data_IF_017716273544
#
_entry.id   IF_017716273544
#
_cell.length_a   1.000
_cell.length_b   1.000
_cell.length_c   1.000
_cell.angle_alpha   90.00
_cell.angle_beta   90.00
_cell.angle_gamma   90.00
#
_symmetry.space_group_name_H-M   'P 1'
#
loop_
_entity.id
_entity.type
_entity.pdbx_description
1 polymer ?
#
# COMPACT_ATOMS: atom_id res chain seq x y z
N UNK A 1 -5.81 45.97 -65.63
CA UNK A 1 -6.84 45.87 -64.31
C UNK A 1 -6.52 44.68 -63.55
N UNK A 2 -5.96 44.66 -61.88
CA UNK A 2 -5.44 43.57 -61.82
C UNK A 2 -6.59 42.35 -61.24
N UNK A 3 -6.27 41.49 -60.89
CA UNK A 3 -6.98 40.51 -60.86
C UNK A 3 -6.55 39.47 -58.87
N UNK A 4 -7.38 39.10 -58.69
CA UNK A 4 -7.09 38.88 -57.14
C UNK A 4 -8.08 37.50 -56.91
N UNK A 5 -6.84 36.91 -56.36
CA UNK A 5 -7.27 35.21 -56.16
C UNK A 5 -7.47 35.36 -54.76
N UNK A 6 -8.27 34.53 -54.45
CA UNK A 6 -9.23 34.97 -52.51
C UNK A 6 -9.19 33.16 -52.52
N UNK A 7 -7.55 32.96 -51.96
CA UNK A 7 -6.76 32.39 -51.27
C UNK A 7 -8.38 31.71 -49.69
N UNK A 8 -9.27 30.45 -50.26
CA UNK A 8 -9.43 30.22 -48.94
C UNK A 8 -8.77 29.47 -47.46
N UNK A 9 -8.47 29.96 -47.08
CA UNK A 9 -7.44 29.16 -46.03
C UNK A 9 -7.92 28.25 -45.23
N UNK A 10 -7.70 26.97 -44.84
CA UNK A 10 -8.11 25.68 -44.55
C UNK A 10 -7.43 25.59 -43.08
N UNK A 11 -7.93 26.12 -42.35
CA UNK A 11 -7.40 26.05 -40.74
C UNK A 11 -7.57 24.34 -40.03
N UNK A 12 -6.88 23.90 -40.68
CA UNK A 12 -6.53 22.98 -39.80
C UNK A 12 -6.18 22.96 -38.35
N UNK A 13 -7.07 22.75 -37.64
CA UNK A 13 -7.38 22.54 -35.83
C UNK A 13 -6.74 21.54 -35.74
N UNK A 14 -5.67 21.35 -35.07
CA UNK A 14 -5.12 20.05 -33.70
C UNK A 14 -5.63 19.94 -33.25
N UNK A 15 -7.10 18.88 -32.96
CA UNK A 15 -7.47 18.26 -32.00
C UNK A 15 -7.54 17.32 -31.40
N UNK A 16 -6.05 16.92 -31.04
CA UNK A 16 -5.76 16.25 -30.54
C UNK A 16 -5.65 15.86 -28.63
N UNK A 17 -6.47 16.30 -28.37
CA UNK A 17 -6.91 16.37 -26.76
C UNK A 17 -7.77 16.06 -25.99
N UNK A 18 -8.80 15.53 -27.23
CA UNK A 18 -10.30 15.15 -26.74
C UNK A 18 -10.76 13.85 -26.74
N UNK A 19 -9.45 12.57 -26.48
CA UNK A 19 -9.96 11.25 -26.41
C UNK A 19 -9.10 10.90 -24.95
N UNK A 20 -8.26 11.77 -23.81
CA UNK A 20 -8.42 11.60 -22.78
C UNK A 20 -9.81 11.75 -21.92
N UNK A 21 -10.31 13.23 -22.09
CA UNK A 21 -11.50 13.67 -20.84
C UNK A 21 -12.62 12.51 -20.92
N UNK A 22 -12.89 11.92 -22.13
CA UNK A 22 -13.95 11.01 -22.46
C UNK A 22 -13.78 9.84 -21.87
N UNK A 23 -12.48 8.99 -22.06
CA UNK A 23 -12.46 8.28 -21.26
C UNK A 23 -12.64 7.91 -19.45
N UNK A 24 -12.17 8.72 -18.73
CA UNK A 24 -11.99 9.04 -17.51
C UNK A 24 -13.62 9.09 -17.16
N UNK A 25 -14.41 9.90 -17.69
CA UNK A 25 -15.95 9.81 -17.59
C UNK A 25 -16.78 8.67 -17.66
N UNK A 26 -16.72 8.00 -19.11
CA UNK A 26 -16.98 6.57 -19.29
C UNK A 26 -16.82 5.56 -18.15
N UNK A 27 -15.41 5.49 -17.55
CA UNK A 27 -14.90 4.55 -16.58
C UNK A 27 -15.77 5.12 -15.16
N UNK A 28 -15.70 6.37 -14.89
CA UNK A 28 -16.23 6.69 -13.36
C UNK A 28 -17.30 6.40 -13.16
N UNK A 29 -18.29 6.64 -14.77
CA UNK A 29 -19.81 6.33 -14.89
C UNK A 29 -19.99 4.79 -14.10
N UNK A 30 -19.40 3.94 -15.26
CA UNK A 30 -19.50 2.26 -15.51
C UNK A 30 -18.88 1.88 -13.76
N UNK A 31 -18.51 2.77 -13.10
CA UNK A 31 -17.81 2.08 -11.74
C UNK A 31 -19.29 2.33 -10.95
N UNK A 32 -20.12 4.02 -11.07
CA UNK A 32 -20.83 3.93 -10.22
C UNK A 32 -22.03 3.31 -10.58
N UNK A 33 -22.30 2.77 -11.88
CA UNK A 33 -23.45 1.75 -11.94
C UNK A 33 -22.84 0.18 -11.53
N UNK A 34 -21.67 -0.01 -11.40
CA UNK A 34 -21.54 -1.18 -10.72
C UNK A 34 -21.14 -0.89 -8.92
N UNK A 35 -21.66 -0.24 -8.39
CA UNK A 35 -21.28 0.23 -6.63
C UNK A 35 -20.09 -0.10 -5.99
N UNK A 36 -19.01 0.38 -7.01
CA UNK A 36 -17.93 0.70 -7.33
C UNK A 36 -17.21 1.95 -6.48
N UNK A 37 -16.51 1.78 -5.09
CA UNK A 37 -15.67 2.73 -4.98
C UNK A 37 -14.73 3.56 -5.81
N UNK A 38 -14.69 4.93 -6.08
CA UNK A 38 -13.34 5.41 -6.52
C UNK A 38 -13.04 6.54 -6.07
N UNK A 39 -11.81 7.05 -6.33
CA UNK A 39 -11.31 8.66 -6.19
C UNK A 39 -11.14 9.54 -6.82
N UNK A 40 -11.83 11.10 -6.50
CA UNK A 40 -11.73 12.01 -7.23
C UNK A 40 -10.95 12.59 -7.18
N UNK A 41 -10.84 12.82 -8.55
CA UNK A 41 -8.95 13.77 -9.01
C UNK A 41 -9.13 15.22 -8.33
N UNK A 42 -7.58 14.94 -7.44
CA UNK A 42 -7.75 16.61 -6.53
C UNK A 42 -8.51 16.45 -5.53
N UNK A 43 -8.88 15.59 -5.24
CA UNK A 43 -9.22 15.15 -3.51
C UNK A 43 -8.00 14.24 -2.82
N UNK A 44 -7.89 14.62 -1.60
CA UNK A 44 -6.70 13.98 -0.91
C UNK A 44 -6.66 12.13 -0.51
N UNK A 45 -7.86 11.80 -0.95
CA UNK A 45 -7.61 9.91 -1.26
C UNK A 45 -6.93 9.80 -3.02
N UNK A 46 -7.02 10.57 -3.24
CA UNK A 46 -6.89 10.78 -5.01
C UNK A 46 -4.96 10.93 -4.80
N UNK A 47 -4.75 11.83 -4.02
CA UNK A 47 -3.78 12.11 -3.92
C UNK A 47 -2.57 11.40 -3.21
N UNK A 48 -2.98 10.70 -2.30
CA UNK A 48 -2.93 9.18 -1.60
C UNK A 48 -2.76 8.19 -1.75
N UNK A 49 -3.98 7.50 -2.87
CA UNK A 49 -3.57 6.38 -3.40
C UNK A 49 -3.17 6.72 -4.42
N UNK A 50 -3.29 7.79 -5.34
CA UNK A 50 -2.52 8.21 -6.47
C UNK A 50 -0.59 7.87 -5.99
N UNK A 51 -0.15 7.96 -5.00
CA UNK A 51 0.86 8.75 -4.56
C UNK A 51 1.90 6.82 -4.96
N UNK A 52 3.13 7.37 -5.78
CA UNK A 52 3.68 6.17 -6.25
C UNK A 52 5.61 6.33 -5.77
N UNK A 53 5.63 5.27 -4.94
CA UNK A 53 6.98 5.09 -3.94
C UNK A 53 8.21 5.00 -4.57
N UNK A 54 7.96 5.12 -5.65
CA UNK A 54 9.73 5.35 -6.93
C UNK A 54 8.98 6.66 -7.79
N UNK A 55 9.55 7.66 -6.55
CA UNK A 55 9.09 9.32 -7.19
C UNK A 55 10.12 9.65 -8.62
N UNK A 56 11.09 8.66 -8.95
CA UNK A 56 11.86 8.98 -10.44
C UNK A 56 11.20 8.58 -11.59
N UNK A 57 9.72 7.58 -11.35
CA UNK A 57 8.92 7.13 -12.58
C UNK A 57 7.52 7.01 -12.34
N UNK A 58 7.21 8.47 -11.78
CA UNK A 58 5.06 8.36 -11.68
C UNK A 58 5.09 8.39 -13.07
N UNK A 59 3.92 8.09 -13.05
CA UNK A 59 2.38 7.36 -14.09
C UNK A 59 1.29 7.95 -13.69
N UNK A 60 0.58 8.28 -13.96
CA UNK A 60 -0.71 8.60 -13.99
C UNK A 60 -1.67 8.22 -14.34
N UNK A 61 -3.08 7.51 -13.61
CA UNK A 61 -4.11 6.72 -13.99
C UNK A 61 -5.30 7.22 -14.14
N UNK A 62 -6.06 6.22 -15.24
CA UNK A 62 -7.37 7.51 -15.79
C UNK A 62 -8.09 7.09 -14.73
N UNK A 63 -8.36 6.25 -13.62
CA UNK A 63 -9.30 6.63 -12.48
C UNK A 63 -8.05 5.60 -11.48
N UNK A 64 -8.90 6.05 -9.82
CA UNK A 64 -8.70 4.63 -8.93
C UNK A 64 -9.77 4.07 -8.28
N UNK A 65 -9.74 2.91 -8.36
CA UNK A 65 -10.64 2.23 -7.65
C UNK A 65 -10.42 1.85 -6.61
N UNK A 66 -11.45 2.18 -5.42
CA UNK A 66 -10.92 1.08 -4.32
C UNK A 66 -11.78 0.35 -3.97
N UNK A 67 -11.63 -0.98 -3.96
CA UNK A 67 -13.10 -2.00 -4.00
C UNK A 67 -12.60 -2.34 -1.96
N UNK A 68 -13.74 -2.49 -1.84
CA UNK A 68 -14.39 -2.94 -0.38
C UNK A 68 -14.41 -4.78 -0.56
N UNK A 69 -15.09 -5.26 -1.42
CA UNK A 69 -15.28 -6.36 -1.52
C UNK A 69 -14.95 -7.09 -2.94
N UNK A 70 -15.28 -8.35 -3.02
CA UNK A 70 -14.58 -9.14 -4.71
C UNK A 70 -15.67 -8.85 -5.89
N UNK A 71 -16.76 -7.77 -5.21
CA UNK A 71 -17.94 -7.31 -6.05
C UNK A 71 -17.08 -6.27 -6.55
N UNK A 72 -16.67 -5.89 -5.64
CA UNK A 72 -16.06 -4.37 -6.17
C UNK A 72 -14.86 -4.34 -7.53
N UNK A 73 -14.22 -5.64 -7.29
CA UNK A 73 -13.27 -6.10 -8.06
C UNK A 73 -13.84 -6.63 -9.77
N UNK A 74 -14.70 -7.36 -9.31
CA UNK A 74 -15.11 -8.28 -10.86
C UNK A 74 -16.11 -6.55 -11.35
N UNK A 75 -16.97 -5.80 -11.02
CA UNK A 75 -17.17 -4.49 -11.27
C UNK A 75 -16.31 -4.06 -12.50
N UNK A 76 -15.09 -3.30 -11.23
CA UNK A 76 -13.91 -2.57 -11.82
C UNK A 76 -13.21 -3.76 -13.47
N UNK A 77 -13.20 -4.70 -13.26
CA UNK A 77 -12.39 -5.35 -14.33
C UNK A 77 -13.61 -5.70 -15.50
N UNK A 78 -14.91 -5.77 -15.12
CA UNK A 78 -16.16 -5.35 -16.06
C UNK A 78 -15.78 -4.06 -17.29
N UNK A 79 -15.75 -2.97 -16.26
CA UNK A 79 -15.76 -1.95 -16.62
C UNK A 79 -14.42 -1.32 -17.60
N UNK A 80 -13.40 -2.05 -17.34
CA UNK A 80 -12.28 -1.92 -17.80
C UNK A 80 -12.31 -2.79 -19.17
N UNK A 81 -12.67 -3.49 -19.34
CA UNK A 81 -12.73 -4.66 -20.49
C UNK A 81 -13.43 -4.06 -21.52
N UNK A 82 -14.63 -3.73 -20.98
CA UNK A 82 -16.06 -2.97 -21.91
C UNK A 82 -15.60 -1.63 -22.45
N UNK A 83 -14.60 -0.69 -21.45
CA UNK A 83 -13.94 0.11 -22.29
C UNK A 83 -12.57 -0.06 -23.02
N UNK A 84 -12.09 -1.07 -22.75
CA UNK A 84 -10.77 -1.08 -23.68
C UNK A 84 -9.65 -0.51 -22.82
N UNK A 85 -10.01 -0.49 -21.62
CA UNK A 85 -9.23 0.05 -20.27
C UNK A 85 -7.84 -0.81 -20.27
N UNK A 86 -6.99 -0.67 -19.60
CA UNK A 86 -6.07 -1.83 -19.12
C UNK A 86 -5.93 -1.79 -17.34
N UNK A 87 -5.91 -2.93 -16.41
CA UNK A 87 -6.74 -2.39 -15.53
C UNK A 87 -5.03 -3.11 -14.75
N UNK A 88 -4.41 -2.18 -13.77
CA UNK A 88 -3.39 -3.36 -12.29
C UNK A 88 -3.98 -2.83 -11.13
N UNK A 89 -3.65 -3.83 -10.11
CA UNK A 89 -3.63 -4.07 -9.28
C UNK A 89 -2.69 -3.44 -8.36
N UNK A 90 -2.90 -2.25 -7.41
CA UNK A 90 -1.66 -1.75 -6.16
C UNK A 90 -2.40 -2.43 -4.76
N UNK A 91 -1.15 -2.76 -4.52
CA UNK A 91 -1.43 -3.15 -2.97
C UNK A 91 -0.40 -1.78 -1.95
N UNK A 92 0.38 -2.27 -1.13
CA UNK A 92 1.28 -1.37 -0.97
C UNK A 92 1.96 -0.77 -1.37
N UNK A 93 2.15 -0.52 -2.28
CA UNK A 93 2.75 0.78 -3.52
C UNK A 93 4.30 0.33 -3.91
N UNK A 94 5.31 -0.20 -3.56
CA UNK A 94 6.20 -0.71 -3.13
C UNK A 94 7.07 -0.78 -4.48
N UNK A 95 6.89 -1.40 -5.41
CA UNK A 95 6.98 -1.55 -6.77
C UNK A 95 8.32 -0.77 -7.01
N UNK A 96 9.80 -1.60 -7.25
CA UNK A 96 10.39 -0.52 -7.85
C UNK A 96 10.61 0.11 -9.50
N UNK A 97 9.62 0.22 -10.22
CA UNK A 97 9.06 0.06 -11.30
C UNK A 97 7.52 0.65 -11.50
N UNK A 98 7.07 0.75 -10.16
CA UNK A 98 5.77 1.54 -10.66
C UNK A 98 4.57 0.53 -11.05
N UNK A 99 5.01 -0.68 -11.29
CA UNK A 99 3.80 -1.99 -12.13
C UNK A 99 2.27 -1.61 -11.46
N UNK A 100 2.13 -1.27 -10.31
CA UNK A 100 1.15 -1.40 -9.70
C UNK A 100 -0.03 -0.32 -10.24
N UNK A 101 0.81 0.55 -10.80
CA UNK A 101 0.26 1.74 -11.64
C UNK A 101 0.23 1.18 -13.55
N UNK A 102 0.82 0.04 -14.01
CA UNK A 102 0.79 -0.21 -14.83
C UNK A 102 2.06 -0.73 -15.52
N UNK A 103 2.58 0.80 -15.48
CA UNK A 103 4.38 0.49 -16.23
C UNK A 103 4.17 1.85 -17.11
N UNK A 104 3.02 2.33 -17.13
CA UNK A 104 2.54 3.17 -18.44
C UNK A 104 1.70 4.11 -17.90
N UNK A 105 0.97 5.59 -18.54
CA UNK A 105 0.17 6.24 -18.15
C UNK A 105 -0.90 5.50 -18.51
N UNK A 106 -2.53 6.05 -18.04
CA UNK A 106 -3.54 5.51 -18.31
C UNK A 106 -4.47 4.31 -18.26
N UNK A 107 -3.47 3.30 -17.21
CA UNK A 107 -4.16 2.32 -16.58
C UNK A 107 -5.56 2.94 -15.75
N UNK A 108 -6.41 2.05 -15.13
CA UNK A 108 -7.10 2.31 -14.23
C UNK A 108 -6.23 1.26 -13.28
N UNK A 109 -6.05 2.03 -11.83
CA UNK A 109 -5.30 1.41 -10.75
C UNK A 109 -6.54 0.84 -9.79
N UNK A 110 -6.54 -0.51 -9.50
CA UNK A 110 -7.63 -1.58 -8.49
C UNK A 110 -6.64 -1.30 -7.40
N UNK A 111 -6.73 0.08 -6.65
CA UNK A 111 -6.43 0.29 -5.00
C UNK A 111 -6.94 -0.78 -4.07
N UNK A 112 -6.00 -2.31 -3.64
CA UNK A 112 -6.85 -3.02 -2.72
C UNK A 112 -6.54 -3.51 -1.47
N UNK A 113 -5.34 -2.15 -0.25
CA UNK A 113 -5.22 -1.61 0.47
C UNK A 113 -6.08 -1.79 1.55
N UNK A 114 -7.42 -1.18 1.04
CA UNK A 114 -8.02 -1.33 1.89
C UNK A 114 -9.37 -2.94 2.08
N UNK A 115 -8.79 -3.72 1.23
CA UNK A 115 -8.82 -5.62 1.31
C UNK A 115 -7.89 -6.25 2.49
N UNK A 116 -7.63 -5.28 3.46
CA UNK A 116 -6.54 -5.67 4.51
C UNK A 116 -6.71 -7.01 5.47
N UNK A 117 -7.85 -7.71 5.49
CA UNK A 117 -8.29 -8.48 6.94
C UNK A 117 -7.67 -9.87 6.46
N UNK A 118 -7.25 -10.76 7.90
CA UNK A 118 -6.93 -11.57 8.15
C UNK A 118 -7.52 -12.61 9.11
N UNK A 119 -7.90 -13.48 8.36
CA UNK A 119 -8.52 -14.68 9.63
C UNK A 119 -8.03 -16.09 9.40
N UNK A 120 -7.81 -16.80 10.67
CA UNK A 120 -7.25 -17.86 11.07
C UNK A 120 -8.27 -18.90 11.49
N UNK A 121 -8.38 -19.90 10.35
CA UNK A 121 -9.18 -21.30 11.03
C UNK A 121 -8.25 -22.28 11.69
N UNK A 122 -8.81 -22.37 13.13
CA UNK A 122 -7.70 -22.60 14.03
C UNK A 122 -8.52 -24.97 14.31
N UNK A 123 -9.15 -24.80 13.33
CA UNK A 123 -9.02 -26.48 13.14
C UNK A 123 -8.56 -26.96 12.16
N UNK A 124 -8.47 -26.20 10.62
CA UNK A 124 -7.00 -26.78 9.94
C UNK A 124 -6.00 -25.82 9.57
N UNK A 125 -6.19 -24.67 10.85
CA UNK A 125 -4.31 -23.96 11.26
C UNK A 125 -4.46 -23.39 9.81
N UNK A 126 -5.35 -22.67 8.71
CA UNK A 126 -5.00 -22.16 7.74
C UNK A 126 -5.56 -20.56 7.79
N UNK A 127 -4.54 -19.68 7.50
CA UNK A 127 -5.00 -18.31 7.32
C UNK A 127 -5.01 -17.89 6.15
N UNK A 128 -6.53 -17.64 5.79
CA UNK A 128 -6.78 -16.34 4.85
C UNK A 128 -6.51 -14.86 5.01
N UNK A 129 -5.24 -14.55 4.13
CA UNK A 129 -5.11 -12.98 4.26
C UNK A 129 -5.56 -12.57 2.65
N UNK A 130 -6.43 -11.05 3.51
CA UNK A 130 -7.04 -10.89 1.65
C UNK A 130 -5.43 -9.76 1.04
N UNK A 131 -5.79 -9.63 -0.03
CA UNK A 131 -4.61 -9.10 -0.78
C UNK A 131 -3.88 -7.50 -0.86
N UNK A 132 -4.47 -6.78 0.15
CA UNK A 132 -3.88 -5.48 0.70
C UNK A 132 -3.20 -5.08 1.59
N UNK A 133 -3.19 -6.27 2.69
CA UNK A 133 -2.38 -5.86 3.43
C UNK A 133 -0.94 -5.31 3.44
N UNK A 134 -0.42 -4.14 3.37
CA UNK A 134 1.16 -4.16 3.72
C UNK A 134 1.24 -4.92 4.76
N UNK A 135 3.28 -5.24 4.49
CA UNK A 135 3.73 -5.54 5.65
C UNK A 135 5.14 -5.22 5.66
N UNK A 136 5.09 -4.52 7.09
CA UNK A 136 6.22 -4.02 7.69
C UNK A 136 7.17 -4.53 8.18
N UNK A 137 8.57 -4.71 7.24
CA UNK A 137 9.68 -5.26 7.59
C UNK A 137 10.51 -5.16 9.24
N UNK A 138 10.46 -5.29 10.46
CA UNK A 138 11.13 -4.88 11.20
C UNK A 138 12.37 -5.17 11.75
N UNK A 139 13.75 -4.74 12.28
CA UNK A 139 14.47 -4.93 12.83
C UNK A 139 14.94 -4.22 13.95
N UNK A 140 14.76 -5.21 15.26
CA UNK A 140 14.99 -4.88 16.79
C UNK A 140 16.60 -4.86 16.81
N UNK A 141 17.44 -4.39 16.85
CA UNK A 141 18.65 -4.40 17.13
C UNK A 141 19.25 -4.82 18.31
N UNK A 142 19.73 -5.52 18.82
CA UNK A 142 20.18 -5.92 20.49
C UNK A 142 21.65 -5.54 20.65
N UNK A 143 21.76 -4.33 21.64
CA UNK A 143 22.67 -4.08 21.21
C UNK A 143 24.40 -4.78 21.70
N UNK A 144 25.35 -4.81 21.09
CA UNK A 144 26.32 -5.99 20.73
C UNK A 144 26.97 -5.75 21.83
N UNK A 145 26.58 -5.25 23.24
CA UNK A 145 27.44 -5.18 24.49
C UNK A 145 26.77 -4.95 25.92
N UNK A 146 25.35 -5.83 25.60
CA UNK A 146 24.68 -6.00 26.68
C UNK A 146 25.55 -6.82 27.54
N UNK A 147 25.37 -6.86 28.69
CA UNK A 147 25.50 -7.85 29.48
C UNK A 147 24.46 -9.58 29.82
N UNK A 148 25.40 -10.20 30.50
CA UNK A 148 24.63 -11.58 30.52
C UNK A 148 23.19 -11.48 31.10
N UNK A 149 23.38 -10.93 32.49
CA UNK A 149 21.84 -10.83 32.90
C UNK A 149 20.56 -10.00 32.27
N UNK A 150 21.61 -8.80 31.58
CA UNK A 150 20.98 -8.18 30.25
C UNK A 150 19.76 -9.39 29.14
N UNK A 151 20.82 -9.57 28.99
CA UNK A 151 20.33 -10.63 27.95
C UNK A 151 19.57 -11.75 28.07
N UNK A 152 20.26 -12.31 29.60
CA UNK A 152 18.60 -13.38 29.86
C UNK A 152 17.75 -12.70 30.48
N UNK A 153 17.71 -11.60 31.11
CA UNK A 153 16.22 -10.36 30.82
C UNK A 153 15.69 -10.16 29.67
N UNK A 154 16.34 -9.80 28.45
CA UNK A 154 15.71 -9.70 27.57
C UNK A 154 15.02 -11.02 26.62
N UNK A 155 15.89 -12.15 26.84
CA UNK A 155 14.83 -13.00 26.09
C UNK A 155 13.93 -14.03 27.50
N UNK A 156 13.76 -13.81 28.55
CA UNK A 156 12.68 -13.84 29.75
C UNK A 156 11.93 -13.21 28.99
N UNK A 157 11.91 -11.71 28.93
CA UNK A 157 10.71 -11.00 28.62
C UNK A 157 9.81 -11.18 27.00
N UNK A 158 10.79 -11.74 25.91
CA UNK A 158 10.23 -12.06 24.93
C UNK A 158 9.71 -13.27 25.23
N UNK A 159 9.87 -14.42 25.84
CA UNK A 159 9.45 -15.82 26.17
C UNK A 159 7.99 -15.29 26.84
N UNK A 160 7.88 -14.12 27.76
CA UNK A 160 6.73 -14.03 28.51
C UNK A 160 5.65 -13.16 27.70
N UNK A 161 6.13 -11.96 26.76
CA UNK A 161 5.54 -11.72 25.78
C UNK A 161 4.93 -12.62 24.58
N UNK A 162 5.50 -14.17 24.63
CA UNK A 162 5.12 -14.85 23.58
C UNK A 162 4.04 -15.97 24.16
N UNK A 163 4.00 -16.13 25.59
CA UNK A 163 2.93 -17.03 26.51
C UNK A 163 2.13 -16.29 27.30
N UNK A 164 2.32 -14.86 27.34
CA UNK A 164 1.03 -13.92 27.67
C UNK A 164 -0.50 -14.34 27.05
N UNK A 165 0.08 -14.54 25.81
CA UNK A 165 -1.63 -14.64 24.27
C UNK A 165 -1.30 -12.99 24.23
N UNK A 166 -0.57 -12.09 24.01
CA UNK A 166 -0.98 -10.59 23.75
C UNK A 166 0.23 -10.42 22.52
N UNK A 167 0.48 -11.51 22.01
CA UNK A 167 1.37 -11.12 20.58
C UNK A 167 0.27 -10.93 19.17
N UNK A 168 -0.12 -9.93 18.97
CA UNK A 168 -0.93 -9.99 17.53
C UNK A 168 -0.62 -11.44 16.64
N UNK A 169 -1.69 -11.67 16.07
CA UNK A 169 -2.01 -12.56 15.10
C UNK A 169 -1.02 -12.23 13.76
N UNK A 170 -0.41 -11.05 13.10
CA UNK A 170 0.29 -10.49 12.71
C UNK A 170 1.41 -10.14 12.69
N UNK A 171 1.91 -10.58 14.04
CA UNK A 171 3.42 -10.32 13.69
C UNK A 171 4.35 -11.97 13.75
N UNK A 172 4.78 -11.99 12.99
CA UNK A 172 5.82 -12.48 12.63
C UNK A 172 7.49 -12.65 13.04
N UNK A 173 8.27 -13.19 14.18
CA UNK A 173 9.41 -12.94 14.19
C UNK A 173 10.32 -13.38 14.39
N UNK A 174 11.41 -13.50 14.51
CA UNK A 174 12.97 -14.75 14.63
C UNK A 174 14.00 -13.95 15.63
N UNK A 175 14.65 -14.76 15.84
CA UNK A 175 15.71 -14.08 16.77
C UNK A 175 16.93 -14.57 15.78
N UNK A 176 17.78 -13.57 14.96
CA UNK A 176 18.92 -13.66 14.46
C UNK A 176 20.17 -13.71 15.13
N UNK A 177 21.03 -14.25 15.44
CA UNK A 177 22.50 -13.94 16.51
C UNK A 177 23.58 -14.49 15.61
N UNK A 178 24.46 -13.60 15.51
CA UNK A 178 26.31 -12.91 14.93
C UNK A 178 27.06 -13.34 16.20
N UNK A 179 28.41 -13.17 15.63
CA UNK A 179 29.26 -12.65 16.36
C UNK A 179 29.60 -11.14 16.55
N UNK A 180 28.82 -10.71 15.63
CA UNK A 180 28.90 -8.98 15.53
C UNK A 180 27.72 -8.49 15.67
N UNK A 181 26.49 -9.29 15.97
CA UNK A 181 24.97 -8.70 16.14
C UNK A 181 23.96 -9.73 16.10
N UNK A 182 23.03 -9.11 17.23
CA UNK A 182 21.93 -10.10 17.24
C UNK A 182 20.64 -9.26 16.79
N UNK A 183 19.76 -9.81 16.40
CA UNK A 183 18.82 -9.04 16.08
C UNK A 183 17.30 -10.13 16.43
N UNK A 184 16.07 -8.87 16.75
CA UNK A 184 14.95 -9.62 16.33
C UNK A 184 14.53 -9.00 15.13
N UNK A 185 14.08 -9.99 14.34
CA UNK A 185 13.91 -9.73 13.01
C UNK A 185 12.39 -9.92 12.53
N UNK A 186 12.01 -9.62 11.91
CA UNK A 186 10.18 -9.94 11.26
C UNK A 186 9.96 -9.25 10.30
N UNK A 187 8.09 -9.48 9.96
CA UNK A 187 7.26 -9.15 9.46
C UNK A 187 6.26 -8.71 10.42
N UNK A 188 5.60 -7.42 10.05
CA UNK A 188 4.29 -7.06 10.75
C UNK A 188 3.54 -7.04 9.89
N UNK A 189 1.81 -7.39 9.55
CA UNK A 189 1.41 -7.34 8.62
C UNK A 189 0.38 -6.41 8.99
N UNK A 190 0.61 -5.14 9.42
CA UNK A 190 0.33 -3.83 9.53
C UNK A 190 0.96 -2.37 9.30
N UNK A 191 0.45 -1.53 9.74
CA UNK A 191 1.67 -0.03 9.43
C UNK A 191 2.61 0.20 10.22
N UNK A 192 3.45 0.93 10.03
CA UNK A 192 4.61 1.81 11.39
C UNK A 192 3.51 2.48 12.52
N UNK A 193 2.95 2.83 12.38
CA UNK A 193 1.85 3.41 13.31
C UNK A 193 1.27 2.73 14.18
N UNK A 194 0.78 0.89 13.77
CA UNK A 194 0.32 -0.25 14.54
C UNK A 194 1.04 -0.73 15.89
N UNK A 195 2.73 -0.20 15.08
CA UNK A 195 3.89 -0.62 16.37
C UNK A 195 3.67 -0.04 17.39
N UNK A 196 2.98 1.13 17.30
CA UNK A 196 3.09 1.69 18.81
C UNK A 196 1.87 1.80 19.72
N UNK A 197 0.49 1.43 19.15
CA UNK A 197 -0.24 1.52 19.79
C UNK A 197 -0.11 0.26 21.15
N UNK A 198 0.80 -1.06 20.95
CA UNK A 198 1.21 -1.46 21.65
C UNK A 198 1.99 -1.63 23.19
N UNK A 199 2.54 0.23 23.04
CA UNK A 199 3.64 0.17 23.94
C UNK A 199 3.32 0.09 25.58
N UNK A 200 3.82 -0.44 26.33
CA UNK A 200 3.54 -0.11 27.66
C UNK A 200 4.37 0.83 28.52
N UNK A 201 3.58 1.66 29.15
CA UNK A 201 4.12 2.63 30.17
C UNK A 201 5.30 2.50 30.69
N UNK A 202 6.72 2.90 29.65
CA UNK A 202 7.75 3.55 30.63
C UNK A 202 8.65 3.13 31.51
N UNK A 203 10.11 2.42 31.43
CA UNK A 203 11.36 2.40 32.63
C UNK A 203 12.44 2.67 31.95
N UNK A 204 12.49 3.76 32.18
CA UNK A 204 14.71 4.70 31.22
C UNK A 204 15.39 4.10 30.55
N UNK A 205 16.28 4.26 29.42
CA UNK A 205 17.40 4.54 28.55
C UNK A 205 17.85 3.48 27.97
N UNK A 206 17.07 3.38 26.84
CA UNK A 206 17.20 2.54 25.29
C UNK A 206 17.16 3.60 24.36
N UNK A 207 17.81 3.53 23.54
CA UNK A 207 17.64 4.54 22.07
C UNK A 207 17.40 3.84 21.16
N UNK A 208 15.72 3.07 21.05
CA UNK A 208 15.45 2.07 19.84
C UNK A 208 14.48 3.00 19.17
N UNK A 209 14.19 2.78 17.71
CA UNK A 209 13.18 3.48 16.91
C UNK A 209 12.01 2.06 17.35
N UNK A 210 11.97 2.39 18.71
CA UNK A 210 10.72 1.10 19.31
C UNK A 210 10.83 1.62 20.91
N UNK A 211 10.10 3.03 21.47
CA UNK A 211 10.25 3.64 22.75
C UNK A 211 9.65 2.91 23.52
N UNK A 212 10.54 1.97 23.80
CA UNK A 212 10.02 1.52 25.16
C UNK A 212 12.25 1.30 26.04
N UNK A 213 11.94 3.22 26.57
CA UNK A 213 11.06 3.24 27.92
C UNK A 213 11.50 4.88 28.41
N UNK A 214 11.05 4.90 29.11
CA UNK A 214 11.14 5.66 31.01
C UNK A 214 10.45 6.81 31.66
N UNK A 215 9.67 6.52 32.54
CA UNK A 215 8.89 6.83 33.96
C UNK A 215 9.98 7.51 34.93
N UNK A 216 10.35 7.10 36.37
CA UNK A 216 11.23 6.81 37.12
C UNK A 216 10.98 5.52 38.28
#
# INVERSE_FOLDING_TARGET
MRLAILTLGLCAANLSSAGAFNRRAMVLDCLAENDVPFDTEGLNDWELDGAAFNLRIPYTPVAIAVPTGIGNIQGTVTCTRELGLKVSAKCGGHGYANFGFGGEDGHLVLEIDRMYNVTLDRETNIATIQGGKTVTHFTIAVAAKTTVEKAVAGMQAMQDFVVSGTIPSELTMRLFLTPRFVNFEGLLYGDEDDTWVHSPPQIPYIFFHMFIFKLE
#
